data_IF_988127756549
#
_entry.id   IF_988127756549
#
_cell.length_a   1.000
_cell.length_b   1.000
_cell.length_c   1.000
_cell.angle_alpha   90.00
_cell.angle_beta   90.00
_cell.angle_gamma   90.00
#
_symmetry.space_group_name_H-M   'P 1'
#
loop_
_entity.id
_entity.type
_entity.pdbx_description
1 polymer ?
#
# COMPACT_ATOMS: atom_id res chain seq x y z
N UNK A 1 2.74 -24.95 -45.37
CA UNK A 1 2.31 -25.74 -43.84
C UNK A 1 3.65 -25.97 -43.35
N UNK A 2 4.15 -25.08 -42.29
CA UNK A 2 5.48 -25.30 -41.51
C UNK A 2 4.51 -26.27 -40.04
N UNK A 3 4.51 -27.25 -39.81
CA UNK A 3 4.65 -27.55 -38.46
C UNK A 3 5.12 -26.92 -37.52
N UNK A 4 5.33 -26.38 -36.80
CA UNK A 4 5.50 -25.70 -35.77
C UNK A 4 5.69 -26.89 -34.33
N UNK A 5 6.92 -27.44 -34.45
CA UNK A 5 7.78 -28.48 -33.74
C UNK A 5 7.35 -28.10 -32.55
N UNK A 6 6.41 -28.57 -31.60
CA UNK A 6 6.23 -28.53 -30.32
C UNK A 6 7.08 -29.35 -29.81
N UNK A 7 8.25 -28.65 -29.26
CA UNK A 7 9.19 -29.43 -28.40
C UNK A 7 8.79 -29.92 -27.27
N UNK A 8 8.68 -31.44 -27.49
CA UNK A 8 8.19 -31.45 -25.74
C UNK A 8 9.15 -30.76 -24.69
N UNK A 9 8.80 -30.28 -23.37
CA UNK A 9 9.26 -29.96 -22.95
C UNK A 9 9.75 -31.21 -21.38
N UNK A 10 10.72 -30.73 -21.42
CA UNK A 10 11.47 -32.54 -19.94
C UNK A 10 11.10 -31.96 -19.10
N UNK A 11 10.88 -33.02 -18.02
CA UNK A 11 10.39 -32.49 -16.51
C UNK A 11 11.33 -31.67 -16.17
N UNK A 12 12.32 -31.84 -16.87
CA UNK A 12 13.28 -30.41 -15.98
C UNK A 12 13.29 -29.47 -16.18
N UNK A 13 12.34 -29.28 -17.31
CA UNK A 13 12.32 -27.85 -17.78
C UNK A 13 11.07 -27.08 -17.31
N UNK A 14 9.80 -28.36 -17.10
CA UNK A 14 8.76 -27.32 -16.58
C UNK A 14 9.27 -27.41 -14.84
N UNK A 15 10.38 -28.21 -14.27
CA UNK A 15 10.57 -27.90 -12.94
C UNK A 15 11.31 -26.44 -12.96
N UNK A 16 12.46 -25.92 -13.78
CA UNK A 16 13.03 -24.85 -13.80
C UNK A 16 11.95 -23.58 -13.86
N UNK A 17 10.86 -23.52 -14.52
CA UNK A 17 9.99 -22.73 -15.40
C UNK A 17 9.30 -22.92 -13.84
N UNK A 18 8.61 -23.68 -13.45
CA UNK A 18 7.74 -23.60 -11.58
C UNK A 18 9.04 -22.98 -10.54
N UNK A 19 10.27 -23.08 -10.41
CA UNK A 19 11.40 -22.03 -9.91
C UNK A 19 10.97 -20.99 -10.01
N UNK A 20 11.23 -20.38 -11.25
CA UNK A 20 11.34 -19.57 -12.30
C UNK A 20 9.91 -18.02 -11.47
N UNK A 21 9.00 -19.04 -11.42
CA UNK A 21 7.35 -18.33 -11.12
C UNK A 21 7.56 -18.29 -9.87
N UNK A 22 7.60 -19.74 -9.21
CA UNK A 22 7.52 -19.05 -7.23
C UNK A 22 8.57 -18.09 -7.23
N UNK A 23 10.12 -18.17 -7.75
CA UNK A 23 11.02 -17.06 -7.62
C UNK A 23 10.26 -15.06 -7.89
N UNK A 24 9.98 -15.33 -8.90
CA UNK A 24 9.09 -13.92 -9.15
C UNK A 24 8.28 -13.64 -8.09
N UNK A 25 7.25 -14.51 -8.17
CA UNK A 25 5.61 -14.24 -7.13
C UNK A 25 6.39 -14.08 -5.83
N UNK A 26 7.57 -14.43 -5.27
CA UNK A 26 7.49 -14.41 -3.84
C UNK A 26 8.26 -12.96 -3.76
N UNK A 27 8.99 -12.48 -4.86
CA UNK A 27 9.80 -11.24 -4.90
C UNK A 27 8.45 -9.67 -5.43
N UNK A 28 7.77 -10.23 -5.54
CA UNK A 28 6.55 -9.19 -6.21
C UNK A 28 5.83 -9.09 -4.83
N UNK A 29 5.29 -9.97 -3.93
CA UNK A 29 5.12 -10.04 -2.95
C UNK A 29 5.69 -9.71 -1.41
N UNK A 30 6.85 -9.64 -1.29
CA UNK A 30 7.67 -8.75 -0.66
C UNK A 30 7.71 -7.32 -0.87
N UNK A 31 7.72 -6.84 -2.23
CA UNK A 31 7.48 -5.32 -2.66
C UNK A 31 6.04 -4.86 -2.10
N UNK A 32 4.80 -6.08 -2.21
CA UNK A 32 3.62 -5.67 -1.89
C UNK A 32 3.70 -5.17 -0.33
N UNK A 33 3.46 -6.12 0.31
CA UNK A 33 3.96 -6.19 1.49
C UNK A 33 4.75 -4.56 1.91
N UNK A 34 5.98 -4.55 1.29
CA UNK A 34 6.78 -3.07 1.71
C UNK A 34 5.94 -2.29 1.39
N UNK A 35 5.38 -2.05 0.19
CA UNK A 35 4.72 -0.96 -0.36
C UNK A 35 3.27 -0.65 0.69
N UNK A 36 2.81 -1.14 0.98
CA UNK A 36 1.42 -1.51 1.68
C UNK A 36 1.44 -0.92 3.61
N UNK A 37 2.87 -1.32 3.67
CA UNK A 37 3.36 -1.13 5.14
C UNK A 37 3.76 0.31 5.26
N UNK A 38 4.80 0.69 4.15
CA UNK A 38 4.49 2.28 3.92
C UNK A 38 3.53 3.17 4.10
N UNK A 39 2.87 2.57 3.13
CA UNK A 39 1.67 3.45 3.43
C UNK A 39 0.66 3.55 4.29
N UNK A 40 0.86 2.81 5.24
CA UNK A 40 0.10 2.34 6.68
C UNK A 40 1.01 3.25 7.77
N UNK A 41 2.23 3.11 7.44
CA UNK A 41 3.22 3.83 8.64
C UNK A 41 2.92 5.38 8.60
N UNK A 42 2.39 5.65 7.21
CA UNK A 42 3.10 7.09 6.75
C UNK A 42 1.33 7.97 7.04
N UNK A 43 0.45 7.15 6.86
CA UNK A 43 -1.00 7.75 7.24
C UNK A 43 -1.64 7.47 8.66
N UNK A 44 -0.72 6.43 9.21
CA UNK A 44 -0.60 6.33 10.70
C UNK A 44 -0.21 7.80 11.26
N UNK A 45 1.11 8.14 10.95
CA UNK A 45 1.68 9.22 11.62
C UNK A 45 1.21 10.36 11.22
N UNK A 46 0.63 10.71 10.16
CA UNK A 46 -0.15 11.28 9.59
C UNK A 46 -1.68 12.15 10.81
N UNK A 47 -2.35 10.65 10.66
CA UNK A 47 -3.28 11.08 12.05
C UNK A 47 -2.89 11.21 13.28
N UNK A 48 -1.75 10.56 13.84
CA UNK A 48 -1.76 11.07 15.30
C UNK A 48 -1.33 12.42 15.42
N UNK A 49 -0.73 12.75 14.77
CA UNK A 49 -0.22 14.69 13.96
C UNK A 49 -1.40 15.39 14.36
N UNK A 50 -2.23 14.81 13.48
CA UNK A 50 -3.38 15.74 13.58
C UNK A 50 -4.51 15.42 14.39
N UNK A 51 -4.11 14.47 15.26
CA UNK A 51 -5.03 14.30 16.85
C UNK A 51 -4.41 15.15 17.55
N UNK A 52 -2.85 15.15 17.88
CA UNK A 52 -2.47 16.19 19.02
C UNK A 52 -2.56 17.65 18.40
N UNK A 53 -2.59 17.91 17.18
CA UNK A 53 -3.08 19.02 17.02
C UNK A 53 -4.41 19.40 17.23
N UNK A 54 -5.39 18.87 17.04
CA UNK A 54 -6.61 18.84 17.37
C UNK A 54 -6.82 18.83 18.67
N UNK A 55 -6.20 18.36 19.63
CA UNK A 55 -6.47 18.37 21.19
C UNK A 55 -5.06 19.79 21.53
N UNK A 56 -4.22 19.98 21.37
CA UNK A 56 -3.29 21.35 21.73
C UNK A 56 -4.43 22.60 20.85
N UNK A 57 -5.32 22.62 20.19
CA UNK A 57 -5.89 24.07 19.80
C UNK A 57 -7.24 23.42 21.08
N UNK A 58 -7.76 22.36 21.44
CA UNK A 58 -8.66 22.35 22.36
C UNK A 58 -8.44 22.63 23.42
N UNK A 59 -7.50 22.82 23.95
CA UNK A 59 -6.67 23.13 25.54
C UNK A 59 -6.96 24.47 25.24
N UNK A 60 -5.97 25.21 24.09
CA UNK A 60 -5.57 26.56 23.66
C UNK A 60 -7.19 27.40 23.71
N UNK A 61 -8.27 26.74 23.15
CA UNK A 61 -9.44 27.37 22.84
C UNK A 61 -9.78 27.45 24.41
N UNK A 62 -10.19 26.26 25.23
CA UNK A 62 -10.58 26.52 26.76
C UNK A 62 -10.40 27.72 27.24
N UNK A 63 -9.37 28.55 27.25
CA UNK A 63 -9.09 29.63 27.78
C UNK A 63 -9.18 30.87 27.00
N UNK A 64 -9.94 30.63 26.09
CA UNK A 64 -10.30 32.23 25.52
C UNK A 64 -11.65 32.80 25.78
N UNK A 65 -11.45 33.82 26.81
CA UNK A 65 -12.37 34.59 27.62
C UNK A 65 -13.86 34.74 26.97
N UNK A 66 -14.10 35.23 25.46
CA UNK A 66 -15.29 35.88 24.85
C UNK A 66 -16.23 34.73 24.09
N UNK A 67 -16.95 34.68 24.68
CA UNK A 67 -18.14 33.59 24.47
C UNK A 67 -18.55 33.71 22.51
N UNK A 68 -18.02 35.00 21.87
CA UNK A 68 -18.70 35.15 20.21
C UNK A 68 -17.30 34.12 19.45
N UNK A 69 -16.29 34.24 19.96
CA UNK A 69 -14.90 33.74 19.55
C UNK A 69 -15.05 32.14 19.75
N UNK A 70 -14.95 31.51 21.31
CA UNK A 70 -15.50 30.82 21.74
C UNK A 70 -16.20 29.49 21.07
N UNK A 71 -17.62 29.79 19.88
CA UNK A 71 -18.64 29.62 19.19
C UNK A 71 -17.65 29.34 18.56
N UNK A 72 -17.26 30.32 17.54
CA UNK A 72 -15.97 29.92 16.17
C UNK A 72 -15.23 28.89 16.28
N UNK A 73 -13.93 29.00 17.35
CA UNK A 73 -13.50 28.15 17.77
C UNK A 73 -13.83 26.75 17.69
N UNK A 74 -15.28 26.45 18.95
CA UNK A 74 -15.40 25.26 19.07
C UNK A 74 -16.15 24.53 17.69
N UNK A 75 -16.45 25.09 16.77
CA UNK A 75 -17.11 25.07 15.57
C UNK A 75 -16.02 24.42 14.68
N UNK A 76 -14.88 25.27 14.89
CA UNK A 76 -13.74 24.80 13.90
C UNK A 76 -13.15 23.44 14.29
N UNK A 77 -13.19 23.24 15.97
CA UNK A 77 -12.34 22.11 16.73
C UNK A 77 -13.59 20.56 16.01
N UNK A 78 -15.05 21.36 16.13
CA UNK A 78 -15.81 20.13 15.87
C UNK A 78 -15.78 19.45 14.27
N UNK A 79 -15.46 20.32 13.16
CA UNK A 79 -14.95 20.25 11.53
C UNK A 79 -14.17 19.43 11.60
N UNK A 80 -12.66 19.34 12.60
CA UNK A 80 -11.52 18.94 12.69
C UNK A 80 -11.71 17.67 12.98
N UNK A 81 -12.06 17.00 13.97
CA UNK A 81 -12.65 16.26 14.55
C UNK A 81 -13.43 15.65 14.05
N UNK A 82 -14.18 15.77 13.45
CA UNK A 82 -15.18 14.61 12.77
C UNK A 82 -14.33 14.86 11.44
N UNK A 83 -13.34 15.51 10.83
CA UNK A 83 -12.91 14.81 9.55
C UNK A 83 -11.64 14.05 10.10
N UNK A 84 -11.18 14.13 11.25
CA UNK A 84 -10.14 12.87 11.29
C UNK A 84 -11.05 11.61 11.70
N UNK A 85 -11.80 11.65 12.10
CA UNK A 85 -12.89 10.53 12.66
C UNK A 85 -13.19 9.85 11.06
N UNK A 86 -13.45 10.65 10.69
CA UNK A 86 -14.11 10.31 8.75
C UNK A 86 -12.72 9.67 8.24
N UNK A 87 -11.36 10.14 8.29
CA UNK A 87 -10.16 9.56 8.06
C UNK A 87 -9.44 8.26 8.46
N UNK A 88 -9.66 8.11 9.33
CA UNK A 88 -9.21 7.31 10.39
C UNK A 88 -10.15 6.15 10.27
N UNK A 89 -11.46 5.94 9.98
CA UNK A 89 -12.74 5.37 9.06
C UNK A 89 -12.26 5.02 7.81
N UNK A 90 -11.52 5.83 7.08
CA UNK A 90 -11.26 5.16 5.67
C UNK A 90 -10.11 4.42 5.82
N UNK A 91 -8.98 4.89 6.54
CA UNK A 91 -8.37 4.07 6.94
C UNK A 91 -7.88 2.58 7.33
N UNK A 92 -9.09 2.52 8.38
CA UNK A 92 -9.84 0.85 8.81
C UNK A 92 -10.39 0.37 7.89
N UNK A 93 -10.80 0.73 6.69
CA UNK A 93 -11.23 0.13 5.93
C UNK A 93 -10.44 -0.30 4.86
N UNK A 94 -9.42 0.38 4.73
CA UNK A 94 -8.10 0.34 3.56
C UNK A 94 -7.33 -1.10 4.01
N UNK A 95 -7.33 -0.76 5.03
CA UNK A 95 -6.92 -2.68 5.98
C UNK A 95 -4.79 -2.56 5.79
N UNK A 96 -4.69 -1.73 5.27
CA UNK A 96 -2.82 -1.81 4.95
C UNK A 96 -2.03 -2.64 5.80
N UNK A 97 -2.16 -2.45 7.10
CA UNK A 97 -1.65 -2.98 7.95
C UNK A 97 -1.57 -5.19 8.24
N UNK A 98 -3.21 -5.15 7.78
CA UNK A 98 -3.91 -6.80 7.73
C UNK A 98 -2.99 -6.88 6.00
N UNK A 99 -3.47 -6.40 5.52
CA UNK A 99 -2.83 -6.64 4.39
C UNK A 99 -1.49 -6.85 3.52
N UNK A 100 -0.48 -5.74 4.67
CA UNK A 100 0.94 -6.29 4.28
C UNK A 100 0.81 -7.31 5.25
N UNK A 101 0.71 -7.76 6.53
CA UNK A 101 0.73 -8.70 7.12
C UNK A 101 0.81 -10.10 6.04
N UNK A 102 -0.38 -10.02 5.79
CA UNK A 102 -0.83 -11.69 4.76
C UNK A 102 -0.11 -11.56 3.56
N UNK A 103 0.71 -10.66 2.86
CA UNK A 103 1.19 -10.61 1.82
C UNK A 103 2.79 -10.97 2.46
N UNK A 104 3.27 -10.52 3.50
CA UNK A 104 4.16 -11.31 4.53
C UNK A 104 4.23 -12.45 4.94
N UNK A 105 2.92 -12.90 5.00
CA UNK A 105 2.77 -14.94 5.56
C UNK A 105 2.67 -15.49 4.33
N UNK A 106 2.63 -15.46 2.84
CA UNK A 106 2.73 -15.69 1.95
C UNK A 106 4.18 -15.92 1.14
N UNK A 107 4.57 -14.59 1.42
CA UNK A 107 5.42 -14.41 0.51
C UNK A 107 6.60 -15.43 1.79
N UNK A 108 6.64 -15.85 2.83
CA UNK A 108 7.46 -16.77 3.54
C UNK A 108 7.01 -18.29 3.62
N UNK A 109 5.66 -18.32 3.30
CA UNK A 109 5.15 -19.75 2.57
C UNK A 109 5.74 -19.71 0.90
N UNK A 110 6.06 -18.91 -0.01
CA UNK A 110 6.45 -19.13 -1.24
C UNK A 110 8.03 -19.20 -0.78
N UNK A 111 8.35 -18.98 0.53
CA UNK A 111 9.92 -19.25 0.55
C UNK A 111 9.89 -20.69 0.67
N UNK A 112 9.07 -21.28 1.72
CA UNK A 112 9.39 -22.33 1.97
C UNK A 112 9.34 -23.47 0.95
N UNK A 113 8.38 -23.19 -0.03
CA UNK A 113 8.20 -23.61 -1.04
C UNK A 113 9.59 -23.63 -2.09
N UNK A 114 9.83 -22.59 -2.21
CA UNK A 114 11.38 -22.01 -3.26
C UNK A 114 12.63 -23.11 -2.33
N UNK A 115 12.37 -23.51 -0.99
CA UNK A 115 13.34 -23.77 -0.78
C UNK A 115 13.41 -25.31 -0.85
N UNK A 116 11.94 -26.05 -1.26
CA UNK A 116 11.92 -27.49 -1.25
C UNK A 116 12.44 -27.74 -2.58
N UNK A 117 11.78 -26.77 -3.64
CA UNK A 117 12.26 -27.16 -5.21
C UNK A 117 14.02 -26.96 -5.23
N UNK A 118 14.31 -26.27 -4.45
CA UNK A 118 15.85 -26.11 -4.23
C UNK A 118 16.90 -26.67 -3.58
N UNK A 119 16.52 -27.65 -2.79
CA UNK A 119 16.61 -29.04 -2.49
C UNK A 119 16.67 -30.08 -3.74
N UNK A 120 15.54 -30.41 -4.08
CA UNK A 120 15.22 -30.81 -5.24
C UNK A 120 16.15 -31.36 -6.43
N UNK A 121 16.83 -29.64 -6.51
CA UNK A 121 17.42 -29.85 -7.85
C UNK A 121 18.79 -30.21 -7.78
N UNK A 122 19.08 -30.34 -6.52
CA UNK A 122 20.31 -31.07 -5.93
C UNK A 122 20.67 -32.54 -6.74
N UNK A 123 19.14 -33.06 -7.11
CA UNK A 123 19.35 -34.65 -7.82
C UNK A 123 17.72 -34.79 -8.91
N UNK A 124 18.55 -33.72 -9.91
CA UNK A 124 17.49 -33.62 -10.84
C UNK A 124 17.10 -34.63 -11.97
N UNK A 125 18.00 -36.10 -12.37
CA UNK A 125 17.08 -37.74 -12.62
C UNK A 125 16.20 -38.39 -11.80
N UNK A 126 16.13 -38.02 -10.29
CA UNK A 126 15.22 -38.43 -9.79
C UNK A 126 13.61 -38.11 -9.46
N UNK A 127 13.69 -36.64 -10.41
CA UNK A 127 12.48 -35.72 -10.23
C UNK A 127 11.53 -36.77 -10.72
N UNK A 128 10.21 -37.14 -10.27
CA UNK A 128 9.24 -37.44 -10.66
C UNK A 128 8.13 -36.62 -11.32
N UNK A 129 7.28 -36.76 -12.03
CA UNK A 129 6.07 -36.07 -12.87
C UNK A 129 4.75 -35.96 -11.72
N UNK A 130 4.71 -36.73 -10.68
CA UNK A 130 4.14 -36.72 -9.46
C UNK A 130 4.51 -35.81 -8.45
N UNK A 131 6.06 -35.49 -8.59
CA UNK A 131 5.94 -34.63 -7.48
C UNK A 131 6.46 -33.28 -8.14
N UNK A 132 6.91 -33.00 -9.52
CA UNK A 132 6.79 -31.87 -10.06
C UNK A 132 4.22 -31.48 -10.16
N UNK A 133 3.97 -32.13 -10.24
CA UNK A 133 2.32 -31.83 -9.95
C UNK A 133 2.08 -31.25 -8.73
N UNK A 134 2.41 -32.15 -7.74
CA UNK A 134 2.69 -32.09 -6.47
C UNK A 134 3.09 -30.57 -6.13
N UNK A 135 4.18 -30.20 -6.50
CA UNK A 135 4.76 -28.56 -6.19
C UNK A 135 4.04 -27.49 -7.52
N UNK A 136 3.25 -28.21 -8.78
CA UNK A 136 2.24 -26.94 -8.89
C UNK A 136 0.85 -26.83 -7.88
N UNK A 137 0.33 -28.02 -7.81
CA UNK A 137 -0.34 -27.75 -6.68
C UNK A 137 -0.33 -26.79 -5.67
N UNK A 138 1.06 -27.12 -4.68
CA UNK A 138 1.34 -26.08 -3.50
C UNK A 138 1.26 -24.43 -4.10
N UNK A 139 1.87 -24.22 -5.01
CA UNK A 139 1.80 -23.18 -5.37
C UNK A 139 0.59 -22.25 -6.25
N UNK A 140 0.01 -23.04 -6.87
CA UNK A 140 -1.35 -22.63 -6.88
C UNK A 140 -2.17 -22.53 -5.71
N UNK A 141 -2.32 -23.43 -4.65
CA UNK A 141 -2.76 -23.02 -3.58
C UNK A 141 -2.38 -21.64 -2.67
N UNK A 142 -1.12 -21.55 -2.69
CA UNK A 142 -0.45 -20.18 -2.21
C UNK A 142 -0.84 -19.00 -3.39
N UNK A 143 -1.38 -19.12 -4.88
CA UNK A 143 -1.18 -17.79 -5.38
C UNK A 143 -3.13 -17.60 -5.01
N UNK A 144 -3.77 -18.89 -4.39
CA UNK A 144 -4.74 -18.46 -4.62
C UNK A 144 -5.45 -17.92 -2.86
N UNK A 145 -4.55 -18.15 -2.59
CA UNK A 145 -4.83 -17.52 -0.79
C UNK A 145 -4.87 -16.39 -0.48
N UNK A 146 -4.63 -15.42 -1.68
CA UNK A 146 -4.28 -14.32 -1.54
C UNK A 146 -4.68 -13.04 -2.68
N UNK A 147 -4.99 -12.03 -1.85
CA UNK A 147 -4.94 -11.10 -3.25
C UNK A 147 -4.36 -10.90 -3.73
N UNK A 148 -4.10 -10.62 -5.22
CA UNK A 148 -3.12 -10.32 -6.35
C UNK A 148 -2.34 -9.23 -6.33
N UNK A 149 -0.66 -9.09 -6.20
CA UNK A 149 -0.18 -7.93 -6.00
C UNK A 149 0.21 -7.07 -7.26
N UNK A 150 0.16 -5.74 -7.08
CA UNK A 150 0.10 -4.69 -8.59
C UNK A 150 1.14 -4.79 -9.17
N UNK A 151 0.40 -4.84 -10.49
CA UNK A 151 1.75 -4.93 -11.57
C UNK A 151 3.26 -3.85 -11.03
N UNK A 152 3.31 -2.62 -10.64
CA UNK A 152 4.42 -1.95 -9.56
C UNK A 152 5.34 -2.98 -8.65
N UNK A 153 4.60 -3.65 -8.18
CA UNK A 153 5.19 -4.76 -7.27
C UNK A 153 6.12 -5.37 -8.30
N UNK A 154 5.49 -6.24 -9.38
CA UNK A 154 6.32 -7.09 -10.31
C UNK A 154 7.62 -6.12 -10.85
N UNK A 155 6.72 -4.79 -11.44
CA UNK A 155 8.20 -3.89 -12.32
C UNK A 155 9.41 -3.63 -10.98
N UNK A 156 9.14 -3.30 -9.93
CA UNK A 156 9.71 -3.19 -8.84
C UNK A 156 10.59 -4.32 -8.42
N UNK A 157 10.60 -5.63 -8.65
CA UNK A 157 10.84 -6.77 -7.72
C UNK A 157 12.35 -7.06 -8.54
N UNK A 158 12.70 -7.13 -9.81
CA UNK A 158 13.88 -6.88 -10.74
C UNK A 158 14.32 -5.87 -11.14
N UNK A 159 15.89 -6.08 -11.08
CA UNK A 159 16.73 -4.68 -11.75
C UNK A 159 16.09 -4.61 -13.36
N UNK A 160 16.01 -5.66 -14.18
CA UNK A 160 15.51 -5.70 -15.51
C UNK A 160 14.68 -5.06 -15.71
N UNK A 161 13.63 -5.84 -14.80
CA UNK A 161 12.03 -5.01 -15.17
C UNK A 161 12.15 -3.54 -15.01
N UNK A 162 12.95 -3.57 -14.01
CA UNK A 162 12.92 -1.96 -12.92
C UNK A 162 13.27 -0.52 -14.45
N UNK A 163 14.17 -1.50 -15.12
CA UNK A 163 14.97 -0.30 -15.81
C UNK A 163 14.03 -0.34 -17.48
N UNK A 164 13.30 -1.46 -17.78
CA UNK A 164 12.27 -1.72 -18.75
C UNK A 164 10.90 -1.36 -18.46
N UNK A 165 10.65 -0.55 -17.07
CA UNK A 165 9.43 -0.01 -16.87
C UNK A 165 9.48 1.27 -15.65
N UNK A 166 10.71 1.50 -16.06
CA UNK A 166 11.26 2.90 -15.61
C UNK A 166 9.85 4.23 -15.24
N UNK A 167 9.59 4.61 -16.74
CA UNK A 167 8.26 5.39 -16.94
C UNK A 167 7.54 5.06 -16.12
N UNK A 168 7.06 4.16 -16.03
CA UNK A 168 5.52 3.42 -15.12
C UNK A 168 5.82 3.56 -13.67
N UNK A 169 6.78 3.16 -13.40
CA UNK A 169 7.03 2.99 -12.06
C UNK A 169 7.83 4.48 -11.40
N UNK A 170 7.89 5.50 -12.40
CA UNK A 170 8.00 7.16 -11.59
C UNK A 170 6.94 7.98 -11.88
N UNK A 171 5.97 7.21 -12.79
CA UNK A 171 4.61 7.92 -12.84
C UNK A 171 3.68 7.55 -11.73
N UNK A 172 3.88 6.20 -10.99
CA UNK A 172 3.40 5.90 -9.79
C UNK A 172 3.90 6.12 -8.75
N UNK A 173 4.97 6.32 -8.21
CA UNK A 173 5.68 7.32 -7.45
C UNK A 173 5.32 8.76 -6.87
N UNK A 174 5.45 9.25 -8.49
CA UNK A 174 4.74 10.75 -8.71
C UNK A 174 3.41 10.71 -8.07
N UNK A 175 2.76 10.23 -8.33
CA UNK A 175 1.41 10.18 -8.22
C UNK A 175 1.05 9.82 -6.66
N UNK A 176 1.64 8.54 -6.20
CA UNK A 176 1.63 8.36 -4.88
C UNK A 176 1.99 9.44 -3.60
N UNK A 177 3.17 10.39 -4.19
CA UNK A 177 3.96 11.51 -3.99
C UNK A 177 2.84 12.32 -3.41
N UNK A 178 2.52 12.63 -4.87
CA UNK A 178 1.02 14.22 -4.65
C UNK A 178 -0.31 13.45 -4.04
N UNK A 179 -0.71 12.13 -3.86
CA UNK A 179 -1.64 11.60 -3.10
C UNK A 179 -0.98 11.81 -1.29
N UNK A 180 -0.09 11.20 -1.09
CA UNK A 180 0.48 11.89 0.25
C UNK A 180 0.99 13.25 0.78
N UNK A 181 1.39 14.04 -0.50
CA UNK A 181 1.35 15.38 -0.39
C UNK A 181 -0.46 16.04 -0.19
N UNK A 182 -1.34 15.95 -0.81
CA UNK A 182 -2.30 16.54 -0.45
C UNK A 182 -3.31 15.62 0.73
N UNK A 183 -2.89 14.58 1.53
CA UNK A 183 -3.48 14.20 2.75
C UNK A 183 -2.88 14.71 3.68
N UNK A 184 -1.71 15.26 3.57
CA UNK A 184 -0.89 15.40 4.47
C UNK A 184 -1.18 17.33 4.48
N UNK A 185 -1.59 17.76 3.12
CA UNK A 185 -2.02 19.59 3.75
C UNK A 185 -3.18 19.45 3.65
N UNK A 186 -4.39 18.46 3.31
CA UNK A 186 -6.04 18.76 3.26
C UNK A 186 -6.33 19.66 4.66
N UNK A 187 -5.96 19.14 5.99
CA UNK A 187 -6.15 19.46 6.98
C UNK A 187 -5.57 21.32 7.39
N UNK A 188 -4.70 22.14 6.85
CA UNK A 188 -4.12 22.83 6.43
C UNK A 188 -5.48 23.88 5.84
N UNK A 189 -5.61 23.24 4.21
CA UNK A 189 -6.49 23.56 3.74
C UNK A 189 -7.40 24.44 4.34
N UNK A 190 -7.95 23.04 4.73
CA UNK A 190 -9.53 23.55 5.71
C UNK A 190 -9.50 25.00 6.51
N UNK A 191 -8.39 24.85 7.28
CA UNK A 191 -8.06 25.68 8.52
C UNK A 191 -8.09 27.05 8.04
N UNK A 192 -7.35 26.90 6.74
CA UNK A 192 -7.09 28.53 5.76
C UNK A 192 -8.39 28.65 5.14
N UNK A 193 -9.23 27.79 4.59
CA UNK A 193 -10.41 28.43 4.00
C UNK A 193 -11.68 28.72 5.08
N UNK A 194 -11.60 27.96 6.66
CA UNK A 194 -12.16 29.17 7.30
C UNK A 194 -12.36 30.10 7.64
N UNK A 195 -10.46 30.38 7.89
CA UNK A 195 -9.86 31.77 8.35
C UNK A 195 -10.69 32.66 7.33
N UNK A 196 -9.90 32.42 6.32
CA UNK A 196 -10.28 33.32 5.09
C UNK A 196 -11.91 33.61 4.85
N UNK A 197 -12.61 33.18 5.19
CA UNK A 197 -14.08 32.89 4.90
C UNK A 197 -14.34 34.23 6.42
N UNK A 198 -14.23 34.03 7.44
CA UNK A 198 -14.22 34.58 8.71
C UNK A 198 -13.85 35.84 8.38
N UNK A 199 -12.81 35.90 7.91
CA UNK A 199 -12.01 37.32 7.36
C UNK A 199 -13.04 38.48 6.36
N UNK A 200 -13.19 37.43 5.14
CA UNK A 200 -13.96 38.41 3.80
C UNK A 200 -15.43 38.57 4.83
N UNK A 201 -16.00 38.03 5.59
CA UNK A 201 -17.20 38.34 6.45
C UNK A 201 -17.25 39.50 7.40
N UNK A 202 -16.01 39.39 7.78
CA UNK A 202 -15.69 40.55 8.86
C UNK A 202 -15.54 41.92 7.72
N UNK A 203 -14.36 41.55 6.48
CA UNK A 203 -14.57 42.87 5.62
C UNK A 203 -16.27 43.29 5.54
N UNK A 204 -17.23 42.52 5.08
CA UNK A 204 -18.36 42.71 4.25
C UNK A 204 -19.32 43.46 5.13
N UNK A 205 -19.45 42.80 6.63
CA UNK A 205 -19.92 44.02 8.17
C UNK A 205 -19.31 45.05 8.27
N UNK A 206 -18.24 45.47 7.65
CA UNK A 206 -17.58 47.19 8.08
C UNK A 206 -18.07 47.89 6.76
N UNK A 207 -18.40 47.58 5.65
CA UNK A 207 -18.80 47.85 4.41
C UNK A 207 -20.56 48.30 4.29
N UNK A 208 -21.24 47.62 5.05
CA UNK A 208 -22.64 47.64 5.28
C UNK A 208 -23.24 48.62 6.60
#
# INVERSE_FOLDING_TARGET
>A
MEKEEKLEKTNFDVFEDLKRRVRFTRKARIQASKRLRERHEFFEKVSYFYSLLVLIFSVWFLNMGNDKENLVATKILLIFSLSLTFFTMFLNIKNYKERASSFELNYQNLDILLNKIERRECDPESITDEEIKGLHREYEKLLLEKENHLDIDYYVSNKKTREKYASKINQYVWRDRVVKCLVAIYPIIIIFAIVLYTWLNSLLAIHL
#
